data_IF_982624240764
#
_entry.id   IF_982624240764
#
_cell.length_a   1.000
_cell.length_b   1.000
_cell.length_c   1.000
_cell.angle_alpha   90.00
_cell.angle_beta   90.00
_cell.angle_gamma   90.00
#
_symmetry.space_group_name_H-M   'P 1'
#
loop_
_entity.id
_entity.type
_entity.pdbx_description
1 polymer ?
#
# COMPACT_ATOMS: atom_id res chain seq x y z
N UNK A 1 -28.04 29.41 26.42
CA UNK A 1 -28.43 28.32 25.80
C UNK A 1 -27.73 27.96 24.06
N UNK A 2 -27.02 27.12 24.38
CA UNK A 2 -26.36 26.92 22.65
C UNK A 2 -27.24 25.93 21.78
N UNK A 3 -27.32 26.54 20.62
CA UNK A 3 -28.00 25.98 19.67
C UNK A 3 -27.14 24.63 19.38
N UNK A 4 -28.39 23.28 19.84
CA UNK A 4 -28.05 21.78 19.15
C UNK A 4 -27.77 21.92 17.87
N UNK A 5 -26.97 21.75 16.84
CA UNK A 5 -27.07 21.58 15.76
C UNK A 5 -27.47 20.85 15.06
N UNK A 6 -28.48 19.86 14.33
CA UNK A 6 -28.98 18.74 14.11
C UNK A 6 -27.80 18.27 13.31
N UNK A 7 -27.44 17.22 13.94
CA UNK A 7 -26.35 16.04 13.29
C UNK A 7 -26.89 15.34 12.04
N UNK A 8 -26.89 15.55 11.32
CA UNK A 8 -27.62 14.87 10.32
C UNK A 8 -27.16 13.66 9.98
N UNK A 9 -28.50 12.76 10.13
CA UNK A 9 -27.89 11.15 9.60
C UNK A 9 -27.40 11.08 8.89
N UNK A 10 -25.78 10.01 9.58
CA UNK A 10 -24.96 9.73 8.67
C UNK A 10 -25.51 8.57 8.02
N UNK A 11 -25.53 8.06 6.76
CA UNK A 11 -26.14 7.00 6.06
C UNK A 11 -24.92 6.02 6.42
N UNK A 12 -25.23 5.25 7.22
CA UNK A 12 -24.37 3.88 7.44
C UNK A 12 -23.88 3.46 6.07
N UNK A 13 -22.67 3.07 5.66
CA UNK A 13 -21.81 2.74 4.60
C UNK A 13 -22.64 1.20 4.36
N UNK A 14 -22.93 0.74 3.24
CA UNK A 14 -23.44 -0.40 3.06
C UNK A 14 -22.49 -1.20 3.36
N UNK A 15 -22.99 -2.14 4.32
CA UNK A 15 -22.35 -3.22 4.57
C UNK A 15 -21.92 -4.56 3.60
N UNK A 16 -20.21 -4.82 3.43
CA UNK A 16 -19.58 -5.26 2.51
C UNK A 16 -20.15 -7.10 2.28
N UNK A 17 -20.60 -7.07 1.17
CA UNK A 17 -21.46 -8.18 1.04
C UNK A 17 -20.28 -9.56 0.77
N UNK A 18 -19.80 -10.47 1.01
CA UNK A 18 -18.86 -11.47 0.75
C UNK A 18 -19.30 -12.63 -0.60
N UNK A 19 -20.93 -12.57 0.03
CA UNK A 19 -21.49 -13.52 -1.16
C UNK A 19 -21.08 -14.75 -0.47
N UNK A 20 -20.95 -15.46 0.40
CA UNK A 20 -20.08 -16.58 0.96
C UNK A 20 -21.55 -17.56 1.99
N UNK A 21 -22.22 -16.93 2.14
CA UNK A 21 -23.45 -17.39 3.47
C UNK A 21 -23.86 -18.57 2.91
N UNK A 22 -23.56 -19.34 1.43
CA UNK A 22 -24.42 -20.24 0.95
C UNK A 22 -23.20 -21.39 0.53
N UNK A 23 -22.18 -21.13 1.38
CA UNK A 23 -20.77 -21.96 0.60
C UNK A 23 -20.39 -22.59 2.08
N UNK A 24 -20.10 -23.63 2.40
CA UNK A 24 -19.89 -24.22 3.11
C UNK A 24 -18.34 -24.80 3.05
N UNK A 25 -17.25 -24.09 3.29
CA UNK A 25 -16.06 -23.77 3.32
C UNK A 25 -15.55 -25.26 4.41
N UNK A 26 -14.31 -25.81 4.17
CA UNK A 26 -13.35 -26.49 5.37
C UNK A 26 -14.00 -25.40 6.76
N UNK A 27 -14.23 -26.10 7.94
CA UNK A 27 -13.84 -25.79 9.06
C UNK A 27 -12.77 -24.65 9.44
N UNK A 28 -12.02 -24.88 9.18
CA UNK A 28 -10.86 -23.56 9.78
C UNK A 28 -10.55 -22.66 8.37
N UNK A 29 -11.17 -23.15 7.73
CA UNK A 29 -11.25 -21.76 6.28
C UNK A 29 -12.23 -21.23 7.27
N UNK A 30 -13.59 -21.59 7.26
CA UNK A 30 -14.91 -20.67 7.58
C UNK A 30 -14.47 -20.16 8.58
N UNK A 31 -14.04 -21.07 9.96
CA UNK A 31 -13.63 -19.88 11.30
C UNK A 31 -12.41 -18.82 10.85
N UNK A 32 -11.14 -18.96 10.26
CA UNK A 32 -10.22 -18.14 9.98
C UNK A 32 -11.30 -16.54 9.24
N UNK A 33 -12.45 -16.99 8.37
CA UNK A 33 -12.67 -15.83 7.97
C UNK A 33 -13.54 -15.07 8.39
N UNK A 34 -14.08 -15.58 9.37
CA UNK A 34 -15.08 -15.57 10.39
C UNK A 34 -14.20 -14.36 11.01
N UNK A 35 -13.65 -14.91 11.72
CA UNK A 35 -12.28 -14.13 12.68
C UNK A 35 -12.00 -12.63 12.05
N UNK A 36 -11.19 -12.93 11.33
CA UNK A 36 -10.59 -12.37 9.94
C UNK A 36 -11.16 -11.05 9.35
N UNK A 37 -12.12 -11.14 8.87
CA UNK A 37 -13.15 -10.34 8.06
C UNK A 37 -14.23 -10.05 8.63
N UNK A 38 -15.37 -11.58 8.57
CA UNK A 38 -16.43 -11.37 9.03
C UNK A 38 -17.27 -10.55 10.52
N UNK A 39 -16.05 -11.13 11.63
CA UNK A 39 -16.35 -10.18 12.30
C UNK A 39 -16.39 -8.79 12.37
N UNK A 40 -15.82 -8.29 11.50
CA UNK A 40 -15.47 -6.62 11.30
C UNK A 40 -16.22 -6.01 10.04
N UNK A 41 -16.96 -6.75 9.28
CA UNK A 41 -17.68 -6.29 8.35
C UNK A 41 -18.62 -5.85 8.22
N UNK A 42 -19.25 -5.29 9.53
CA UNK A 42 -20.25 -3.86 10.28
C UNK A 42 -19.33 -2.75 10.00
N UNK A 43 -18.26 -2.64 9.90
CA UNK A 43 -17.19 -1.65 10.10
C UNK A 43 -16.44 -1.54 8.92
N UNK A 44 -15.93 -2.54 8.01
CA UNK A 44 -15.28 -2.04 7.13
C UNK A 44 -16.64 -1.50 5.36
N UNK A 45 -15.43 -0.84 5.23
CA UNK A 45 -15.55 0.43 4.07
C UNK A 45 -15.35 -0.32 2.93
N UNK A 46 -16.09 -0.63 1.96
CA UNK A 46 -15.24 -0.80 0.59
C UNK A 46 -14.80 0.38 -0.32
N UNK A 47 -13.69 0.23 -0.61
CA UNK A 47 -13.30 1.58 -0.86
C UNK A 47 -13.16 0.76 -2.58
N UNK A 48 -12.44 0.08 -3.15
CA UNK A 48 -12.94 -0.55 -4.91
C UNK A 48 -13.24 -1.97 -4.33
N UNK A 49 -14.03 -2.71 -5.12
CA UNK A 49 -14.27 -3.75 -5.76
C UNK A 49 -14.38 -4.41 -6.93
N UNK A 50 -13.64 -5.68 -7.04
CA UNK A 50 -14.05 -6.40 -8.33
C UNK A 50 -14.12 -7.66 -8.25
N UNK A 51 -15.12 -7.78 -9.20
CA UNK A 51 -15.26 -9.68 -9.78
C UNK A 51 -14.92 -10.12 -10.77
N UNK A 52 -14.71 -11.45 -11.15
CA UNK A 52 -14.53 -11.59 -12.00
C UNK A 52 -15.85 -11.60 -13.12
N UNK A 53 -16.12 -11.81 -13.91
CA UNK A 53 -17.27 -12.16 -14.83
C UNK A 53 -17.78 -13.69 -14.47
N UNK A 54 -17.47 -14.32 -14.47
CA UNK A 54 -17.94 -15.64 -13.98
C UNK A 54 -17.74 -15.72 -12.58
N UNK A 55 -18.05 -14.63 -11.30
CA UNK A 55 -18.61 -14.71 -10.34
C UNK A 55 -17.35 -15.51 -9.32
N UNK A 56 -16.37 -15.89 -9.63
CA UNK A 56 -15.29 -16.96 -8.78
C UNK A 56 -14.49 -16.61 -8.45
N UNK A 57 -14.02 -15.68 -8.58
CA UNK A 57 -13.19 -14.53 -7.56
C UNK A 57 -13.41 -13.19 -7.68
N UNK A 58 -13.09 -12.84 -6.07
CA UNK A 58 -13.51 -11.29 -5.75
C UNK A 58 -12.35 -10.86 -5.48
N UNK A 59 -12.26 -9.46 -5.15
CA UNK A 59 -11.02 -8.78 -4.80
C UNK A 59 -11.77 -7.68 -4.15
N UNK A 60 -11.19 -6.85 -2.95
CA UNK A 60 -11.35 -5.98 -2.33
C UNK A 60 -10.71 -5.09 -1.44
N UNK A 61 -10.73 -3.94 -1.52
CA UNK A 61 -9.91 -3.11 -0.66
C UNK A 61 -10.78 -2.58 -0.16
N UNK A 62 -10.64 -3.06 1.14
CA UNK A 62 -11.27 -2.12 2.64
C UNK A 62 -10.21 -1.42 3.26
N UNK A 63 -11.93 -0.49 4.15
CA UNK A 63 -10.96 0.40 5.34
C UNK A 63 -11.64 -0.19 6.40
N UNK A 64 -11.30 -0.65 7.94
CA UNK A 64 -12.11 -0.82 8.89
C UNK A 64 -11.92 0.39 9.63
N UNK A 65 -13.23 0.61 9.70
CA UNK A 65 -13.45 2.19 10.38
C UNK A 65 -13.23 2.02 12.14
N UNK A 66 -12.83 0.90 12.18
CA UNK A 66 -12.69 0.37 13.35
C UNK A 66 -11.93 0.56 14.32
N UNK A 67 -10.11 0.82 13.44
CA UNK A 67 -9.04 0.34 13.50
C UNK A 67 -8.79 1.38 14.66
N UNK A 68 -9.30 2.93 14.43
CA UNK A 68 -9.46 3.93 15.79
C UNK A 68 -9.33 3.65 16.90
N UNK A 69 -10.35 2.64 16.86
CA UNK A 69 -10.55 2.07 18.55
C UNK A 69 -10.09 1.20 18.73
N UNK A 70 -9.13 0.60 17.55
CA UNK A 70 -8.19 -0.90 18.04
C UNK A 70 -6.56 -0.47 18.80
N UNK A 71 -5.82 -1.01 18.31
CA UNK A 71 -4.48 -1.14 18.87
C UNK A 71 -3.68 0.41 18.38
N UNK A 72 -3.45 1.60 19.26
CA UNK A 72 -2.57 2.31 18.16
C UNK A 72 -1.18 2.26 17.33
N UNK A 73 -1.52 2.76 15.98
CA UNK A 73 -0.96 2.51 14.97
C UNK A 73 -1.19 1.23 13.51
N UNK A 74 -2.39 0.95 14.27
CA UNK A 74 -2.97 -0.49 13.10
C UNK A 74 -2.84 -0.10 12.09
N UNK A 75 -2.54 -0.87 11.10
CA UNK A 75 -3.14 -0.58 9.32
C UNK A 75 -4.62 -0.84 9.09
N UNK A 76 -4.85 0.80 8.76
CA UNK A 76 -6.38 0.45 8.96
C UNK A 76 -6.71 -0.08 7.44
N UNK A 77 -6.02 -0.55 6.41
CA UNK A 77 -6.97 -1.39 5.53
C UNK A 77 -6.56 -2.49 5.10
N UNK A 78 -7.58 -3.16 4.56
CA UNK A 78 -7.79 -4.76 4.45
C UNK A 78 -7.78 -5.15 3.25
N UNK A 79 -6.88 -6.20 2.76
CA UNK A 79 -7.28 -6.60 1.26
C UNK A 79 -7.50 -8.17 1.70
N UNK A 80 -8.72 -8.08 0.85
CA UNK A 80 -9.26 -9.45 0.66
C UNK A 80 -9.87 -10.04 -0.74
N UNK A 81 -9.01 -11.71 -1.12
CA UNK A 81 -9.18 -12.09 -2.04
C UNK A 81 -9.75 -13.46 -1.77
N UNK A 82 -11.15 -13.62 -2.63
CA UNK A 82 -12.02 -14.57 -2.56
C UNK A 82 -11.89 -15.56 -3.58
N UNK A 83 -11.92 -16.42 -3.57
CA UNK A 83 -12.45 -17.67 -4.87
C UNK A 83 -13.28 -18.84 -4.48
N UNK A 84 -14.15 -19.19 -5.17
CA UNK A 84 -15.61 -19.75 -4.67
C UNK A 84 -15.25 -20.90 -5.94
N UNK A 85 -15.95 -22.48 -5.27
CA UNK A 85 -15.86 -23.64 -5.69
C UNK A 85 -17.41 -23.77 -5.61
N UNK A 86 -18.29 -23.71 -6.99
CA UNK A 86 -19.34 -23.85 -6.84
C UNK A 86 -19.57 -25.39 -7.19
N UNK A 87 -19.03 -26.18 -7.68
CA UNK A 87 -19.32 -27.49 -7.74
C UNK A 87 -18.95 -28.34 -6.36
N UNK A 88 -18.19 -28.06 -5.73
CA UNK A 88 -17.57 -28.31 -4.13
C UNK A 88 -18.56 -27.75 -3.51
N UNK A 89 -19.36 -26.01 -3.82
CA UNK A 89 -20.24 -25.33 -2.82
C UNK A 89 -19.28 -25.03 -1.55
N UNK A 90 -17.71 -24.57 -1.87
CA UNK A 90 -16.97 -24.11 -1.04
C UNK A 90 -16.44 -23.01 -1.21
N UNK A 91 -15.56 -21.94 -0.50
CA UNK A 91 -14.85 -21.25 -0.66
C UNK A 91 -13.65 -21.25 -0.17
N UNK A 92 -12.17 -20.48 -0.83
CA UNK A 92 -11.57 -20.30 -0.18
C UNK A 92 -10.60 -18.58 -0.33
N UNK A 93 -10.06 -17.95 0.45
CA UNK A 93 -9.65 -16.57 1.22
C UNK A 93 -8.20 -16.33 1.24
N UNK A 94 -7.55 -15.34 1.07
CA UNK A 94 -6.54 -14.60 1.45
C UNK A 94 -6.89 -13.26 2.22
N UNK A 95 -5.91 -12.82 2.82
CA UNK A 95 -6.16 -11.43 3.34
C UNK A 95 -5.09 -10.86 3.77
N UNK A 96 -4.94 -10.17 3.94
CA UNK A 96 -3.66 -9.00 4.35
C UNK A 96 -4.15 -7.52 4.95
N UNK A 97 -3.20 -7.52 6.08
CA UNK A 97 -3.80 -5.71 6.58
C UNK A 97 -2.88 -5.22 6.28
N UNK A 98 -2.24 -4.00 5.51
CA UNK A 98 -1.50 -3.05 5.17
C UNK A 98 -1.66 -1.58 5.16
N UNK A 99 -0.65 -0.73 5.44
CA UNK A 99 -0.88 0.63 5.58
C UNK A 99 -1.30 1.66 4.96
N UNK A 100 -1.31 1.30 3.35
CA UNK A 100 -2.01 2.03 2.65
C UNK A 100 -2.47 1.48 1.80
N UNK A 101 -3.43 2.47 0.73
CA UNK A 101 -4.68 1.55 0.10
C UNK A 101 -3.75 0.98 -1.26
N UNK A 102 -2.71 1.70 -1.82
CA UNK A 102 -1.93 1.19 -2.71
C UNK A 102 -1.37 0.17 -2.71
N UNK A 103 -1.00 -0.38 -1.30
CA UNK A 103 -0.58 -1.56 -1.00
C UNK A 103 -0.94 -2.70 -1.28
N UNK A 104 -2.46 -2.04 -0.72
CA UNK A 104 -3.67 -3.31 -0.76
C UNK A 104 -3.68 -3.67 -2.62
N UNK A 105 -3.94 -2.32 -3.15
CA UNK A 105 -4.13 -2.89 -4.70
C UNK A 105 -2.97 -3.41 -5.41
N UNK A 106 -1.69 -3.46 -5.10
CA UNK A 106 -0.30 -4.04 -5.29
C UNK A 106 -0.82 -5.81 -5.35
N UNK A 107 -0.83 -6.28 -3.95
CA UNK A 107 -1.34 -7.32 -3.28
C UNK A 107 -2.23 -8.18 -3.88
N UNK A 108 -3.27 -7.32 -4.47
CA UNK A 108 -4.38 -7.45 -5.33
C UNK A 108 -3.96 -7.91 -6.51
N UNK A 109 -3.50 -7.03 -7.17
CA UNK A 109 -3.06 -7.27 -8.82
C UNK A 109 -2.10 -8.15 -8.50
N UNK A 110 -1.01 -8.83 -7.78
CA UNK A 110 -0.11 -9.84 -8.06
C UNK A 110 -0.77 -11.07 -7.61
N UNK A 111 -2.23 -11.02 -7.09
CA UNK A 111 -3.17 -11.99 -7.02
C UNK A 111 -4.31 -12.06 -8.59
N UNK A 112 -3.94 -11.53 -9.71
CA UNK A 112 -4.89 -11.78 -10.61
C UNK A 112 -5.59 -10.41 -11.06
N UNK A 113 -6.01 -9.38 -10.33
CA UNK A 113 -6.40 -8.41 -10.22
C UNK A 113 -6.37 -7.75 -11.44
N UNK A 114 -7.24 -7.61 -12.33
CA UNK A 114 -6.55 -6.07 -13.06
C UNK A 114 -6.63 -4.93 -13.02
N UNK A 115 -5.30 -4.21 -12.71
CA UNK A 115 -5.01 -2.52 -12.26
C UNK A 115 -6.26 -1.70 -12.63
N UNK A 116 -7.01 -1.57 -13.59
CA UNK A 116 -7.61 -0.67 -14.19
C UNK A 116 -9.02 -1.13 -13.37
N UNK A 117 -9.05 -2.73 -12.78
CA UNK A 117 -10.73 -2.82 -12.05
C UNK A 117 -10.67 -2.57 -11.03
N UNK A 118 -9.53 -2.20 -10.21
CA UNK A 118 -9.38 -1.86 -8.86
C UNK A 118 -9.29 -0.59 -8.59
N UNK A 119 -9.87 0.30 -8.89
CA UNK A 119 -9.58 1.82 -8.04
C UNK A 119 -10.60 2.26 -7.46
N UNK A 120 -9.67 2.96 -6.47
CA UNK A 120 -10.23 3.63 -5.34
C UNK A 120 -11.68 4.19 -5.87
N UNK A 121 -12.63 4.12 -5.09
CA UNK A 121 -14.22 5.13 -5.12
C UNK A 121 -13.39 6.68 -5.01
N UNK A 122 -13.83 7.96 -5.33
CA UNK A 122 -12.86 9.08 -5.44
C UNK A 122 -14.35 9.78 -4.60
N UNK A 123 -15.18 9.21 -4.04
CA UNK A 123 -16.48 9.55 -2.99
C UNK A 123 -15.75 9.09 -1.79
N UNK A 124 -15.21 7.92 -1.18
CA UNK A 124 -14.97 7.20 -0.35
C UNK A 124 -13.79 7.88 0.67
N UNK A 125 -13.12 8.30 0.26
CA UNK A 125 -12.12 8.96 0.84
C UNK A 125 -10.99 10.53 0.54
N UNK A 126 -10.13 10.88 1.33
CA UNK A 126 -9.54 12.33 0.52
C UNK A 126 -9.12 11.94 -0.49
N UNK A 127 -8.85 13.76 -1.28
CA UNK A 127 -8.49 13.09 -2.46
C UNK A 127 -6.62 13.32 -2.59
N UNK A 128 -6.65 13.26 -3.87
CA UNK A 128 -4.81 13.18 -3.60
C UNK A 128 -4.62 15.42 -4.02
N UNK A 129 -3.61 15.41 -2.99
CA UNK A 129 -3.63 17.21 -2.99
C UNK A 129 -2.90 17.73 -4.23
N UNK A 130 -2.30 16.90 -4.53
CA UNK A 130 -1.43 17.41 -5.78
C UNK A 130 -0.72 15.90 -6.90
N UNK A 131 -0.22 16.11 -7.82
CA UNK A 131 0.06 15.14 -9.14
C UNK A 131 1.60 14.57 -8.44
N UNK A 132 2.16 14.84 -7.59
CA UNK A 132 3.10 14.03 -7.04
C UNK A 132 2.49 13.14 -6.10
N UNK A 133 1.49 13.64 -5.31
CA UNK A 133 1.22 12.23 -4.43
C UNK A 133 0.08 11.22 -5.19
N UNK A 134 -0.64 11.90 -6.31
CA UNK A 134 -1.13 10.55 -7.27
C UNK A 134 -0.54 9.96 -8.00
N UNK A 135 0.91 10.20 -8.80
CA UNK A 135 1.79 9.95 -9.04
C UNK A 135 2.58 8.81 -8.14
N UNK A 136 2.95 8.77 -6.92
CA UNK A 136 3.27 8.34 -6.42
C UNK A 136 2.55 6.78 -5.75
N UNK A 137 0.95 7.53 -5.29
CA UNK A 137 -0.23 6.01 -4.85
C UNK A 137 0.02 5.31 -6.65
N UNK A 138 -0.15 5.64 -7.64
CA UNK A 138 0.15 4.43 -8.74
C UNK A 138 1.34 4.28 -8.99
N UNK A 139 2.28 4.68 -8.40
CA UNK A 139 3.87 3.49 -8.65
C UNK A 139 3.80 2.15 -7.50
N UNK A 140 3.67 3.17 -6.01
CA UNK A 140 3.28 2.63 -5.02
C UNK A 140 2.61 1.18 -5.28
N UNK A 141 1.32 0.94 -6.13
CA UNK A 141 0.26 0.45 -6.70
C UNK A 141 1.15 -1.18 -7.25
N UNK A 142 1.71 -0.81 -8.21
CA UNK A 142 3.11 -1.42 -9.43
C UNK A 142 4.14 -2.04 -8.46
N UNK A 143 5.11 -1.59 -7.71
CA UNK A 143 6.20 -1.53 -6.96
C UNK A 143 6.15 -2.15 -5.37
N UNK A 144 4.71 -2.38 -5.01
CA UNK A 144 4.52 -2.82 -3.45
C UNK A 144 5.38 -4.14 -3.14
N UNK A 145 5.89 -5.14 -3.94
CA UNK A 145 6.24 -6.54 -3.94
C UNK A 145 7.44 -6.55 -3.74
N UNK A 146 8.19 -5.32 -4.46
CA UNK A 146 9.43 -4.89 -4.78
C UNK A 146 10.25 -4.64 -3.17
N UNK A 147 9.35 -4.09 -2.57
CA UNK A 147 9.81 -3.38 -0.70
C UNK A 147 8.72 -4.10 -0.24
N UNK A 148 9.44 -5.06 0.90
CA UNK A 148 8.98 -5.47 2.15
C UNK A 148 8.40 -4.01 3.14
N UNK A 149 7.72 -4.25 3.68
CA UNK A 149 7.28 -3.40 4.29
C UNK A 149 7.75 -3.95 6.14
N UNK A 150 8.90 -3.34 6.37
CA UNK A 150 9.37 -3.19 8.12
C UNK A 150 9.16 -2.75 9.41
N UNK A 151 8.10 -1.64 9.22
CA UNK A 151 7.66 -0.90 10.15
C UNK A 151 6.48 0.06 9.41
N UNK A 152 5.46 0.21 10.29
CA UNK A 152 4.63 0.71 10.12
C UNK A 152 3.64 1.65 10.87
N UNK A 153 2.95 3.01 10.68
CA UNK A 153 2.77 3.58 12.22
C UNK A 153 1.34 4.50 11.50
N UNK A 154 -0.05 4.39 11.80
CA UNK A 154 -0.76 5.19 11.78
C UNK A 154 -1.22 6.10 13.13
N UNK A 155 -1.06 7.47 12.97
CA UNK A 155 -1.57 8.40 13.93
C UNK A 155 -2.90 8.61 13.12
N UNK A 156 -4.19 8.73 13.96
CA UNK A 156 -5.72 8.75 13.87
C UNK A 156 -5.92 10.08 14.44
N UNK A 157 -5.00 11.09 14.97
CA UNK A 157 -5.32 12.49 15.63
C UNK A 157 -5.64 13.21 14.54
N UNK A 158 -7.45 13.84 14.80
CA UNK A 158 -7.81 14.79 13.72
C UNK A 158 -6.63 15.81 13.31
N UNK A 159 -5.63 16.64 14.09
CA UNK A 159 -5.08 17.88 13.86
C UNK A 159 -3.63 16.89 13.39
N UNK A 160 -3.35 15.57 13.46
CA UNK A 160 -1.85 15.46 12.85
C UNK A 160 -2.63 13.77 12.38
N UNK A 161 -3.33 13.51 11.15
CA UNK A 161 -3.44 12.50 10.65
C UNK A 161 -2.11 11.63 9.73
N UNK A 162 -1.67 10.76 10.14
CA UNK A 162 -0.45 10.48 9.59
C UNK A 162 -0.45 9.07 9.75
N UNK A 163 0.43 8.48 8.60
CA UNK A 163 0.34 7.37 8.35
C UNK A 163 2.01 7.04 7.69
N UNK A 164 3.12 6.46 8.78
CA UNK A 164 4.43 6.02 8.49
C UNK A 164 4.55 4.70 7.97
N UNK A 165 5.47 4.64 6.51
CA UNK A 165 5.38 3.65 6.29
C UNK A 165 7.17 3.26 6.07
N UNK A 166 8.07 2.27 6.46
CA UNK A 166 9.59 2.10 6.32
C UNK A 166 9.48 0.83 5.37
N UNK A 167 10.11 0.45 4.56
CA UNK A 167 10.03 -0.53 3.70
C UNK A 167 12.12 -0.69 3.23
N UNK A 168 12.06 -2.46 3.19
CA UNK A 168 13.18 -2.53 2.66
C UNK A 168 12.95 -2.71 1.63
N UNK A 169 13.93 -3.26 0.41
CA UNK A 169 14.01 -3.19 -1.03
C UNK A 169 14.17 -5.07 -0.94
N UNK A 170 13.24 -5.88 -2.12
CA UNK A 170 14.03 -7.19 -1.98
C UNK A 170 14.87 -7.72 -2.37
N UNK A 171 15.23 -6.67 -3.17
CA UNK A 171 16.89 -6.46 -3.68
C UNK A 171 17.84 -5.87 -3.24
N UNK A 172 18.85 -6.70 -2.86
CA UNK A 172 20.46 -6.20 -1.70
C UNK A 172 20.64 -5.00 -2.56
N UNK A 173 21.02 -5.05 -3.65
CA UNK A 173 21.58 -4.01 -4.73
C UNK A 173 20.33 -2.53 -5.01
N UNK A 174 19.66 -3.20 -4.57
CA UNK A 174 18.66 -1.64 -4.83
C UNK A 174 19.49 -0.42 -3.73
N UNK A 175 18.82 1.02 -5.24
CA UNK A 175 19.46 1.63 -4.62
C UNK A 175 17.99 3.13 -4.94
N UNK A 176 18.06 3.31 -3.29
CA UNK A 176 18.11 3.53 -1.94
C UNK A 176 17.52 1.88 -1.58
N UNK A 177 18.16 1.12 -0.64
CA UNK A 177 17.64 -0.60 0.02
C UNK A 177 16.63 0.13 0.57
N UNK A 178 16.52 1.14 1.54
CA UNK A 178 15.60 1.35 2.14
C UNK A 178 14.71 2.48 2.03
N UNK A 179 13.36 2.66 1.94
CA UNK A 179 12.24 3.44 1.55
C UNK A 179 11.00 4.14 2.94
N UNK A 180 11.18 5.08 3.39
CA UNK A 180 9.88 5.45 3.73
C UNK A 180 9.19 6.24 2.95
N UNK A 181 8.02 6.05 3.28
CA UNK A 181 6.61 6.40 2.85
C UNK A 181 5.78 7.24 3.84
N UNK A 182 5.41 8.59 3.66
CA UNK A 182 4.56 9.23 4.54
C UNK A 182 2.87 9.50 3.91
N UNK A 183 1.91 9.47 4.83
CA UNK A 183 0.68 9.71 4.18
C UNK A 183 0.24 10.89 5.34
N UNK A 184 0.32 11.97 5.16
CA UNK A 184 -0.76 13.54 5.76
C UNK A 184 -1.50 13.18 4.98
N UNK A 185 -2.85 13.26 6.12
CA UNK A 185 -4.07 13.05 5.82
C UNK A 185 -4.60 14.63 6.34
N UNK A 186 -5.40 15.88 5.36
CA UNK A 186 -5.86 17.14 5.70
C UNK A 186 -7.01 16.92 5.48
N UNK A 187 -7.48 16.70 7.16
CA UNK A 187 -8.88 16.66 7.13
C UNK A 187 -9.57 18.10 6.82
N UNK A 188 -10.05 19.10 6.85
CA UNK A 188 -10.00 20.27 6.21
C UNK A 188 -10.54 20.16 5.08
N UNK A 189 -9.23 20.02 4.16
CA UNK A 189 -9.05 20.36 3.17
C UNK A 189 -10.17 19.01 2.02
N UNK A 190 -9.99 17.70 2.80
CA UNK A 190 -10.75 16.73 2.88
C UNK A 190 -9.65 15.78 1.57
N UNK A 191 -8.39 16.49 1.61
CA UNK A 191 -6.82 15.98 1.12
C UNK A 191 -5.70 14.94 1.81
N UNK A 192 -4.95 14.54 0.73
CA UNK A 192 -4.22 13.41 1.20
C UNK A 192 -2.76 13.92 0.83
N UNK A 193 -1.41 14.25 1.31
CA UNK A 193 -0.57 14.22 0.51
C UNK A 193 0.22 13.07 0.77
N UNK A 194 1.13 12.27 -0.11
CA UNK A 194 1.91 11.10 -0.30
C UNK A 194 3.62 11.77 -0.27
N UNK A 195 4.50 11.62 0.07
CA UNK A 195 5.90 11.46 -0.05
C UNK A 195 6.66 10.72 0.15
N UNK A 196 7.95 10.21 -0.29
CA UNK A 196 8.77 9.21 -0.15
C UNK A 196 10.07 9.68 -0.22
N UNK A 197 11.26 9.10 0.60
CA UNK A 197 12.52 9.59 1.06
C UNK A 197 13.38 8.07 0.90
N UNK A 198 14.66 7.76 0.29
CA UNK A 198 15.36 7.02 0.54
C UNK A 198 16.38 7.20 1.82
N UNK A 199 16.22 6.12 2.34
CA UNK A 199 17.69 5.55 3.68
C UNK A 199 18.44 4.29 2.90
N UNK A 200 20.22 4.34 3.47
CA UNK A 200 20.95 4.12 3.13
C UNK A 200 20.59 2.63 4.12
N UNK A 201 20.45 2.99 5.40
CA UNK A 201 20.00 1.42 6.55
C UNK A 201 18.39 1.52 7.06
N UNK A 202 18.12 0.54 7.52
CA UNK A 202 16.90 0.41 8.47
C UNK A 202 16.59 0.84 9.49
N UNK A 203 17.97 1.13 10.19
CA UNK A 203 17.72 2.18 11.77
C UNK A 203 17.50 3.61 11.45
N UNK A 204 17.96 3.79 9.69
CA UNK A 204 17.81 5.74 9.40
C UNK A 204 16.44 5.61 9.27
N UNK A 205 15.77 4.76 8.41
CA UNK A 205 14.43 4.63 7.66
C UNK A 205 13.16 4.39 9.42
N UNK A 206 13.59 3.76 10.19
CA UNK A 206 12.78 3.50 10.95
C UNK A 206 12.94 4.81 12.37
N UNK A 207 14.43 5.34 12.02
CA UNK A 207 14.19 6.37 13.06
C UNK A 207 13.76 7.84 12.55
N UNK A 208 13.64 7.78 11.40
CA UNK A 208 12.93 9.13 10.84
C UNK A 208 11.57 8.94 11.05
N UNK A 209 10.74 7.71 10.97
CA UNK A 209 9.06 7.23 11.34
C UNK A 209 9.19 7.94 12.70
N UNK A 210 10.23 7.81 13.69
CA UNK A 210 10.14 8.10 15.13
C UNK A 210 10.01 9.30 15.42
N UNK A 211 10.92 9.95 14.46
CA UNK A 211 11.10 11.56 14.88
C UNK A 211 9.96 12.08 14.28
N UNK A 212 9.21 11.77 13.33
CA UNK A 212 7.97 12.26 12.31
C UNK A 212 7.11 12.48 13.38
N UNK A 213 7.09 11.30 14.10
CA UNK A 213 5.80 11.24 14.98
C UNK A 213 5.80 11.62 16.42
N UNK A 214 7.22 12.42 16.77
CA UNK A 214 7.58 12.89 17.90
C UNK A 214 7.55 14.36 17.47
N UNK A 215 6.99 14.43 15.84
CA UNK A 215 7.40 15.79 15.54
C UNK A 215 8.63 16.95 15.38
N UNK A 216 9.91 16.04 15.25
CA UNK A 216 11.19 16.42 15.20
C UNK A 216 11.81 16.19 14.06
N UNK A 217 11.12 15.11 13.09
CA UNK A 217 11.63 14.76 11.41
C UNK A 217 11.98 16.19 10.91
N UNK A 218 13.00 15.85 10.66
CA UNK A 218 14.07 16.77 9.59
C UNK A 218 12.82 16.50 8.25
N UNK A 219 13.31 17.20 6.89
CA UNK A 219 12.42 16.95 5.92
C UNK A 219 13.61 15.29 5.33
N UNK A 220 12.26 15.02 4.23
CA UNK A 220 12.78 13.24 3.94
C UNK A 220 14.21 13.36 2.87
N UNK A 221 14.61 12.56 3.03
CA UNK A 221 15.95 12.68 2.26
C UNK A 221 15.14 12.55 0.85
N UNK A 222 15.88 12.75 -0.73
CA UNK A 222 16.11 12.78 -1.58
C UNK A 222 15.77 10.87 -2.60
N UNK A 223 15.11 10.88 -3.02
CA UNK A 223 15.04 9.29 -3.61
C UNK A 223 15.95 9.46 -4.49
N UNK A 224 17.39 9.56 -4.14
CA UNK A 224 18.10 9.86 -5.48
C UNK A 224 18.29 8.53 -6.26
N UNK A 225 18.77 8.50 -7.03
CA UNK A 225 19.17 7.29 -7.78
C UNK A 225 20.46 6.71 -7.36
N UNK A 226 20.68 5.96 -7.51
CA UNK A 226 22.00 5.38 -7.71
C UNK A 226 22.84 6.12 -8.46
N UNK A 227 23.54 7.24 -8.47
CA UNK A 227 24.51 7.91 -9.41
C UNK A 227 25.51 6.90 -9.89
N UNK A 228 24.81 6.50 -10.92
CA UNK A 228 25.76 5.73 -12.25
C UNK A 228 27.10 5.82 -11.63
N UNK A 229 28.36 5.18 -11.00
CA UNK A 229 29.64 5.56 -11.45
C UNK A 229 29.39 6.00 -12.88
N UNK A 230 29.75 7.61 -13.26
CA UNK A 230 30.64 7.28 -13.86
C UNK A 230 31.99 6.71 -14.65
N UNK A 231 31.67 5.81 -15.28
CA UNK A 231 32.83 5.05 -15.91
C UNK A 231 33.71 5.21 -16.18
N UNK A 232 35.13 5.20 -15.16
CA UNK A 232 36.05 6.43 -16.18
C UNK A 232 36.49 6.03 -17.36
N UNK A 233 35.90 7.19 -18.70
CA UNK A 233 36.48 6.86 -19.41
C UNK A 233 37.89 5.83 -20.20
N UNK A 234 37.77 4.95 -20.38
CA UNK A 234 38.67 3.83 -21.34
C UNK A 234 39.81 4.80 -21.60
N UNK A 235 40.72 4.51 -21.23
CA UNK A 235 42.15 5.09 -21.79
C UNK A 235 42.16 4.54 -23.29
N UNK A 236 42.07 5.61 -24.38
CA UNK A 236 42.18 5.11 -25.91
C UNK A 236 43.32 4.41 -25.87
N UNK A 237 42.77 2.99 -26.79
CA UNK A 237 43.67 2.19 -26.96
C UNK A 237 45.10 1.84 -27.44
N UNK A 238 46.04 1.72 -27.51
CA UNK A 238 47.30 1.95 -27.75
C UNK A 238 47.59 1.35 -29.12
N UNK A 239 47.58 1.89 -30.08
CA UNK A 239 47.70 1.84 -31.38
C UNK A 239 48.38 0.35 -31.96
N UNK A 240 47.80 -0.46 -32.83
CA UNK A 240 47.84 -1.05 -33.39
C UNK A 240 49.63 -1.11 -33.73
N UNK A 241 50.19 -2.61 -33.17
CA UNK A 241 51.68 -2.66 -34.07
C UNK A 241 51.42 -3.04 -35.48
N UNK A 242 52.00 -2.49 -36.21
CA UNK A 242 51.94 -2.27 -37.97
C UNK A 242 52.60 -4.66 -38.31
N UNK A 243 52.09 -5.04 -38.92
CA UNK A 243 52.47 -6.29 -39.44
C UNK A 243 54.05 -5.94 -40.00
N UNK A 244 54.76 -6.96 -39.97
CA UNK A 244 56.27 -6.89 -39.94
C UNK A 244 55.88 -7.76 -41.06
N UNK A 245 55.93 -7.22 -42.60
CA UNK A 245 56.03 -8.35 -44.03
C UNK A 245 57.70 -9.17 -43.51
N UNK A 246 57.89 -9.97 -44.47
CA UNK A 246 58.54 -10.61 -44.67
C UNK A 246 60.25 -10.22 -45.37
N UNK A 247 61.18 -10.61 -44.92
CA UNK A 247 62.19 -10.45 -45.43
C UNK A 247 63.11 -12.12 -45.78
N UNK A 248 63.31 -12.27 -47.35
CA UNK A 248 64.26 -12.66 -48.03
C UNK A 248 65.36 -14.24 -47.46
#
# INVERSE_FOLDING_TARGET
MSPTHPELPRKKPPEVDFAVDQLDADEKVSRAFHVLVGLHAGSLVSLAEHHTADGLRSYYVLFDSSATWGHPGEAPYVGVYLKRDPDKRTFAFNHDVLPLPAMVQCWLIHRGCPPDAITLDPELGPQPADEATRALGRRLMFEGDDYGVGFSYNRDDPDDFVTVVAMGAADEHAVPPFRVVVEEVDTDAQTYTLREGGFATPQEAWGWCWDRLAGDAGPLPPMRPAAANPRPPGLPGAPARRPTGPSR
#
